data_IF_258110212673
#
_entry.id   IF_258110212673
#
_cell.length_a   1.000
_cell.length_b   1.000
_cell.length_c   1.000
_cell.angle_alpha   90.00
_cell.angle_beta   90.00
_cell.angle_gamma   90.00
#
_symmetry.space_group_name_H-M   'P 1'
#
loop_
_entity.id
_entity.type
_entity.pdbx_description
1 polymer ?
#
# COMPACT_ATOMS: atom_id res chain seq x y z
N UNK A 1 32.66 -40.54 -12.07
CA UNK A 1 33.44 -39.25 -11.66
C UNK A 1 33.26 -38.44 -12.52
N UNK A 2 32.18 -37.08 -12.45
CA UNK A 2 31.37 -36.87 -11.09
C UNK A 2 30.24 -35.97 -11.49
N UNK A 3 29.23 -36.00 -11.41
CA UNK A 3 27.94 -35.37 -11.24
C UNK A 3 28.11 -33.84 -10.97
N UNK A 4 27.77 -32.70 -12.06
CA UNK A 4 27.61 -31.85 -11.55
C UNK A 4 26.27 -31.49 -11.25
N UNK A 5 26.04 -30.80 -10.05
CA UNK A 5 25.10 -30.63 -9.33
C UNK A 5 24.66 -28.87 -10.07
N UNK A 6 23.20 -29.16 -9.74
CA UNK A 6 22.48 -27.56 -10.23
C UNK A 6 22.34 -27.02 -8.49
N UNK A 7 23.48 -26.02 -8.23
CA UNK A 7 22.55 -24.90 -7.09
C UNK A 7 21.53 -24.23 -7.93
N UNK A 8 20.73 -25.22 -7.28
CA UNK A 8 19.09 -23.87 -7.23
C UNK A 8 19.43 -22.87 -6.17
N UNK A 9 20.33 -21.86 -6.56
CA UNK A 9 19.51 -20.22 -5.73
C UNK A 9 18.30 -20.11 -5.64
N UNK A 10 17.47 -20.58 -4.14
CA UNK A 10 16.12 -20.18 -3.88
C UNK A 10 16.65 -18.71 -3.11
N UNK A 11 16.07 -17.64 -4.15
CA UNK A 11 15.73 -16.31 -3.38
C UNK A 11 14.37 -16.81 -2.48
N UNK A 12 15.32 -16.17 -1.14
CA UNK A 12 14.05 -16.31 -0.25
C UNK A 12 13.53 -14.74 -0.39
N UNK A 13 12.66 -14.62 -0.68
CA UNK A 13 11.66 -13.61 -0.74
C UNK A 13 11.50 -13.06 0.86
N UNK A 14 12.38 -12.10 1.27
CA UNK A 14 12.48 -11.25 2.65
C UNK A 14 10.99 -10.67 2.72
N UNK A 15 9.97 -11.43 3.05
CA UNK A 15 8.84 -10.65 4.04
C UNK A 15 9.40 -10.05 4.34
N UNK A 16 9.56 -8.35 4.42
CA UNK A 16 9.32 -7.55 4.60
C UNK A 16 8.18 -6.94 6.13
N UNK A 17 8.82 -7.41 7.25
CA UNK A 17 8.18 -7.64 9.01
C UNK A 17 6.99 -6.86 8.86
N UNK A 18 6.78 -5.94 7.73
CA UNK A 18 5.89 -5.07 8.17
C UNK A 18 4.30 -6.20 7.99
N UNK A 19 4.31 -7.21 7.58
CA UNK A 19 3.10 -8.25 7.41
C UNK A 19 2.16 -8.80 8.48
N UNK A 20 3.11 -8.33 9.50
CA UNK A 20 2.35 -8.48 10.91
C UNK A 20 1.72 -7.30 12.23
N UNK A 21 2.18 -6.23 11.29
CA UNK A 21 1.60 -4.64 12.07
C UNK A 21 0.33 -4.17 12.04
N UNK A 22 -0.02 -4.38 10.72
CA UNK A 22 -1.08 -3.36 10.40
C UNK A 22 -2.18 -4.44 9.25
N UNK A 23 -3.38 -4.55 9.78
CA UNK A 23 -4.40 -5.61 9.65
C UNK A 23 -4.82 -5.29 8.22
N UNK A 24 -5.11 -6.47 7.41
CA UNK A 24 -5.65 -6.06 5.89
C UNK A 24 -6.63 -4.85 5.46
N UNK A 25 -7.41 -4.88 6.61
CA UNK A 25 -8.49 -3.99 6.15
C UNK A 25 -8.21 -2.08 6.33
N UNK A 26 -7.00 -2.30 6.72
CA UNK A 26 -6.05 -0.94 7.60
C UNK A 26 -5.30 -0.68 6.00
N UNK A 27 -4.42 -1.64 6.25
CA UNK A 27 -3.71 -1.65 4.69
C UNK A 27 -4.94 -1.31 3.63
N UNK A 28 -5.52 -2.07 3.26
CA UNK A 28 -6.89 -1.89 2.18
C UNK A 28 -7.53 -0.25 2.14
N UNK A 29 -7.36 0.31 3.55
CA UNK A 29 -8.18 1.66 3.54
C UNK A 29 -6.81 2.79 3.13
N UNK A 30 -5.65 2.54 3.53
CA UNK A 30 -4.39 3.78 3.35
C UNK A 30 -4.36 3.95 1.97
N UNK A 31 -3.85 2.23 1.27
CA UNK A 31 -3.57 2.32 0.28
C UNK A 31 -5.00 3.52 -0.44
N UNK A 32 -6.20 3.12 -0.86
CA UNK A 32 -6.83 3.64 -1.26
C UNK A 32 -7.18 5.38 -0.89
N UNK A 33 -6.59 6.15 0.54
CA UNK A 33 -6.56 7.09 0.69
C UNK A 33 -5.12 8.08 -0.11
N UNK A 34 -3.94 7.22 0.46
CA UNK A 34 -3.12 7.70 0.13
C UNK A 34 -2.83 7.66 -1.71
N UNK A 35 -3.15 6.76 -2.23
CA UNK A 35 -3.38 7.00 -3.64
C UNK A 35 -4.45 8.18 -4.40
N UNK A 36 -5.76 7.79 -3.61
CA UNK A 36 -6.81 8.82 -4.19
C UNK A 36 -5.57 10.51 -3.73
N UNK A 37 -5.69 10.42 -2.89
CA UNK A 37 -4.94 12.40 -2.18
C UNK A 37 -3.36 12.59 -3.42
N UNK A 38 -2.84 11.37 -3.37
CA UNK A 38 -1.72 11.74 -4.54
C UNK A 38 -2.48 12.07 -6.03
N UNK A 39 -3.16 11.56 -6.35
CA UNK A 39 -3.91 11.35 -8.01
C UNK A 39 -4.82 13.28 -7.86
N UNK A 40 -5.18 13.59 -6.31
CA UNK A 40 -5.74 14.83 -6.43
C UNK A 40 -4.62 15.81 -6.26
N UNK A 41 -3.63 15.65 -5.78
CA UNK A 41 -2.50 16.56 -5.66
C UNK A 41 -2.25 17.08 -6.74
N UNK A 42 -1.54 15.86 -7.49
CA UNK A 42 -1.12 15.86 -8.89
C UNK A 42 0.48 15.62 -9.28
N UNK A 43 1.16 15.25 -8.32
CA UNK A 43 2.76 14.52 -7.82
C UNK A 43 3.52 15.99 -7.87
N UNK A 44 3.73 16.98 -8.12
CA UNK A 44 5.15 17.49 -8.84
C UNK A 44 5.56 18.27 -7.42
N UNK A 45 4.60 18.54 -6.56
CA UNK A 45 4.76 19.67 -5.42
C UNK A 45 5.94 17.72 -4.47
N UNK A 46 6.86 18.70 -3.29
CA UNK A 46 7.13 18.03 -2.25
C UNK A 46 6.39 17.30 -1.45
N UNK A 47 4.83 17.96 -1.72
CA UNK A 47 3.72 17.31 -1.13
C UNK A 47 3.06 15.73 -1.79
N UNK A 48 3.35 15.89 -2.97
CA UNK A 48 2.55 14.83 -4.03
C UNK A 48 3.70 14.17 -4.19
N UNK A 49 4.67 14.00 -4.05
CA UNK A 49 5.93 12.38 -4.06
C UNK A 49 5.78 12.25 -2.87
N UNK A 50 5.70 12.86 -1.69
CA UNK A 50 5.42 12.27 -0.35
C UNK A 50 4.01 11.76 -0.34
N UNK A 51 2.97 12.09 -0.77
CA UNK A 51 1.47 11.26 -1.10
C UNK A 51 2.05 10.04 -1.97
N UNK A 52 2.56 9.92 -3.16
CA UNK A 52 3.29 8.94 -3.97
C UNK A 52 3.72 7.72 -3.27
N UNK A 53 5.14 8.10 -2.51
CA UNK A 53 5.45 7.24 -1.86
C UNK A 53 4.86 6.45 -0.98
N UNK A 54 3.61 7.40 0.01
CA UNK A 54 3.05 6.78 0.78
C UNK A 54 1.56 5.80 0.22
N UNK A 55 1.11 6.01 -0.90
CA UNK A 55 0.22 5.29 -2.17
C UNK A 55 1.48 3.97 -2.51
N UNK A 56 2.47 3.97 -2.70
CA UNK A 56 3.07 2.77 -2.99
C UNK A 56 3.85 1.92 -1.70
N UNK A 57 4.19 2.66 -0.64
CA UNK A 57 3.95 2.27 0.03
C UNK A 57 2.77 1.21 0.72
N UNK A 58 1.47 1.62 1.04
CA UNK A 58 0.15 0.93 1.49
C UNK A 58 0.02 0.10 0.17
N UNK A 59 -0.06 0.57 -0.64
CA UNK A 59 -0.65 -0.60 -1.84
C UNK A 59 0.10 -1.82 -1.64
N UNK A 60 1.79 -2.24 -1.33
CA UNK A 60 2.78 -3.32 -1.30
C UNK A 60 1.83 -3.63 -0.04
N UNK A 61 2.10 -2.66 0.75
CA UNK A 61 1.53 -3.06 2.61
C UNK A 61 0.19 -4.46 2.38
N UNK A 62 -0.79 -3.68 1.82
CA UNK A 62 -2.17 -3.95 1.26
C UNK A 62 -1.73 -5.68 0.55
N UNK A 63 -0.93 -5.72 -0.27
CA UNK A 63 -0.82 -7.12 -1.01
C UNK A 63 -0.03 -7.94 -0.02
N UNK A 64 0.59 -7.73 0.46
CA UNK A 64 1.35 -8.30 1.87
C UNK A 64 0.23 -8.65 2.60
N UNK A 65 -0.30 -7.89 3.54
CA UNK A 65 -1.21 -8.19 4.40
C UNK A 65 -2.74 -9.18 4.04
N UNK A 66 -2.91 -8.81 2.85
CA UNK A 66 -3.30 -9.41 1.10
C UNK A 66 -3.39 -11.15 1.34
N UNK A 67 -2.01 -11.46 1.25
CA UNK A 67 -1.46 -12.47 1.07
C UNK A 67 -1.50 -13.76 2.50
N UNK A 68 -0.82 -12.72 3.51
CA UNK A 68 -0.91 -12.95 5.18
C UNK A 68 -2.51 -13.60 5.71
N UNK A 69 -3.44 -12.96 4.94
CA UNK A 69 -4.86 -13.22 5.20
C UNK A 69 -5.19 -13.88 4.23
N UNK A 70 -4.71 -14.54 3.55
CA UNK A 70 -4.98 -16.03 2.33
C UNK A 70 -5.89 -15.11 1.69
N UNK A 71 -6.11 -13.99 1.10
CA UNK A 71 -6.88 -13.53 -0.39
C UNK A 71 -5.42 -13.70 -1.14
N UNK A 72 -6.26 -13.92 -2.31
CA UNK A 72 -5.50 -13.72 -3.78
C UNK A 72 -4.99 -12.69 -4.39
N UNK A 73 -4.13 -12.39 -5.02
CA UNK A 73 -3.41 -11.22 -5.49
C UNK A 73 -4.65 -10.27 -6.29
N UNK A 74 -5.46 -11.09 -6.85
CA UNK A 74 -6.74 -10.36 -7.90
C UNK A 74 -7.56 -9.95 -6.64
N UNK A 75 -8.20 -10.15 -5.65
CA UNK A 75 -9.02 -9.24 -4.55
C UNK A 75 -8.55 -8.91 -3.89
N UNK A 76 -7.28 -8.74 -3.52
CA UNK A 76 -6.30 -7.85 -3.02
C UNK A 76 -6.13 -5.96 -3.84
N UNK A 77 -6.00 -6.11 -5.22
CA UNK A 77 -5.98 -5.50 -6.33
C UNK A 77 -7.61 -5.00 -6.48
N UNK A 78 -8.61 -6.06 -6.55
CA UNK A 78 -10.19 -5.18 -6.56
C UNK A 78 -10.23 -4.65 -5.74
N UNK A 79 -9.82 -4.43 -4.24
CA UNK A 79 -10.01 -3.72 -3.08
C UNK A 79 -9.32 -2.67 -2.69
N UNK A 80 -7.77 -2.93 -2.95
CA UNK A 80 -7.92 -1.53 -3.09
C UNK A 80 -8.34 -0.27 -4.44
N UNK A 81 -8.96 -1.34 -5.59
CA UNK A 81 -9.14 -0.15 -6.29
C UNK A 81 -10.46 0.20 -5.90
N UNK A 82 -11.66 -0.56 -5.04
CA UNK A 82 -12.37 0.22 -4.52
C UNK A 82 -12.75 1.05 -3.10
N UNK A 83 -11.05 1.12 -2.65
CA UNK A 83 -11.17 1.65 -1.49
C UNK A 83 -10.48 3.25 -1.84
N UNK A 84 -9.80 2.87 -3.62
CA UNK A 84 -9.62 4.20 -4.05
C UNK A 84 -10.73 5.19 -4.42
N UNK A 85 -11.26 4.91 -5.61
CA UNK A 85 -12.51 5.26 -5.68
C UNK A 85 -13.41 5.61 -4.95
N UNK A 86 -14.10 4.77 -3.80
CA UNK A 86 -14.45 5.24 -2.40
C UNK A 86 -13.72 6.84 -1.78
N UNK A 87 -12.10 6.67 -1.68
CA UNK A 87 -11.36 8.03 -0.96
C UNK A 87 -11.84 8.81 -1.87
N UNK A 88 -11.43 8.71 -3.29
CA UNK A 88 -11.75 10.34 -4.14
C UNK A 88 -12.63 10.86 -3.97
N UNK A 89 -14.17 10.08 -3.56
CA UNK A 89 -15.39 10.88 -3.55
C UNK A 89 -15.15 11.68 -2.29
N UNK A 90 -14.51 10.92 -0.56
CA UNK A 90 -14.51 11.32 -0.21
C UNK A 90 -13.72 12.75 0.68
N UNK A 91 -12.58 12.37 0.05
CA UNK A 91 -11.37 13.76 -0.27
C UNK A 91 -12.34 14.91 -0.98
N UNK A 92 -12.99 14.58 -2.45
CA UNK A 92 -13.27 15.71 -3.26
C UNK A 92 -14.50 16.58 -2.49
N UNK A 93 -15.04 15.30 -1.50
CA UNK A 93 -16.61 15.86 -0.82
C UNK A 93 -15.88 17.08 0.47
N UNK A 94 -14.41 16.98 0.64
CA UNK A 94 -13.35 17.41 2.12
C UNK A 94 -14.09 17.01 3.28
N UNK A 95 -14.72 15.72 3.10
CA UNK A 95 -14.69 15.12 3.99
C UNK A 95 -13.60 14.87 5.20
N UNK A 96 -14.16 15.45 6.61
CA UNK A 96 -13.31 15.77 8.00
C UNK A 96 -13.01 14.65 7.97
N UNK A 97 -13.44 13.09 8.28
CA UNK A 97 -13.34 11.77 8.80
C UNK A 97 -11.96 11.54 7.89
N UNK A 98 -12.21 11.77 6.18
CA UNK A 98 -11.21 11.14 4.70
C UNK A 98 -10.08 11.83 5.55
N UNK A 99 -9.72 12.93 5.75
CA UNK A 99 -8.55 13.56 5.81
C UNK A 99 -8.10 13.25 6.87
N UNK A 100 -8.73 13.26 8.04
CA UNK A 100 -8.02 12.81 9.39
C UNK A 100 -7.60 11.34 9.54
N UNK A 101 -8.34 10.71 8.48
CA UNK A 101 -7.81 9.23 8.20
C UNK A 101 -6.70 9.02 7.54
N UNK A 102 -6.64 10.06 6.33
CA UNK A 102 -5.38 9.91 5.30
C UNK A 102 -3.64 10.45 6.58
N UNK A 103 -4.14 11.78 6.91
CA UNK A 103 -2.84 11.89 7.78
C UNK A 103 -2.54 10.77 8.81
N UNK A 104 -3.40 9.97 9.33
CA UNK A 104 -2.65 8.91 10.41
C UNK A 104 -2.17 7.99 9.41
N UNK A 105 -2.76 7.49 8.47
CA UNK A 105 -2.01 6.54 6.97
C UNK A 105 -0.65 7.38 6.60
N UNK A 106 -0.44 8.67 6.73
CA UNK A 106 1.06 9.05 6.32
C UNK A 106 1.74 9.35 7.59
N UNK A 107 0.90 9.73 8.69
CA UNK A 107 2.18 9.54 9.77
C UNK A 107 2.50 8.18 9.99
N UNK A 108 2.44 6.81 9.80
CA UNK A 108 2.59 5.60 9.67
C UNK A 108 3.64 4.91 8.27
N UNK A 109 3.35 6.04 7.41
CA UNK A 109 5.11 5.75 6.39
C UNK A 109 5.94 5.85 6.42
N UNK A 110 6.59 4.91 6.62
CA UNK A 110 8.02 5.25 6.77
C UNK A 110 8.84 6.19 6.22
N UNK A 111 9.44 7.66 6.15
CA UNK A 111 10.27 8.14 4.97
C UNK A 111 10.82 7.22 4.55
N UNK A 112 11.12 7.70 2.71
CA UNK A 112 11.64 6.84 1.57
C UNK A 112 12.58 7.75 0.82
N UNK A 113 12.79 9.28 1.90
CA UNK A 113 13.87 9.98 1.17
C UNK A 113 15.39 9.40 1.50
#
# INVERSE_FOLDING_TARGET
MSLVALASTVVMLQASPAAGLVSYDEAVRCAGLTQAASELEGGESAQGRRLYDAALYWSLAAMQAGTAAGKRASVAEADQTRARITAVRQLSADAAQARAALQRCQQKTPNLD
#
